data_IF_850372926022
#
_entry.id   IF_850372926022
#
_cell.length_a   1.000
_cell.length_b   1.000
_cell.length_c   1.000
_cell.angle_alpha   90.00
_cell.angle_beta   90.00
_cell.angle_gamma   90.00
#
_symmetry.space_group_name_H-M   'P 1'
#
loop_
_entity.id
_entity.type
_entity.pdbx_description
1 polymer ?
#
# COMPACT_ATOMS: atom_id res chain seq x y z
N UNK A 1 -8.65 -17.22 -4.29
CA UNK A 1 -10.57 -17.15 -4.06
C UNK A 1 -10.57 -16.05 -3.25
N UNK A 2 -9.94 -15.56 -2.96
CA UNK A 2 -10.05 -13.99 -1.62
C UNK A 2 -9.89 -12.84 -2.46
N UNK A 3 -9.14 -12.94 -3.63
CA UNK A 3 -9.37 -11.62 -4.53
C UNK A 3 -10.29 -11.11 -4.91
N UNK A 4 -11.61 -12.12 -5.27
CA UNK A 4 -12.53 -11.73 -5.96
C UNK A 4 -13.83 -10.79 -4.85
N UNK A 5 -13.49 -11.10 -3.52
CA UNK A 5 -14.26 -10.80 -2.35
C UNK A 5 -14.58 -9.34 -2.40
N UNK A 6 -12.64 -8.62 -2.39
CA UNK A 6 -12.54 -7.00 -2.62
C UNK A 6 -13.57 -6.39 -3.35
N UNK A 7 -13.06 -7.06 -5.12
CA UNK A 7 -13.23 -6.78 -6.50
C UNK A 7 -14.89 -6.38 -6.49
N UNK A 8 -15.66 -7.52 -5.90
CA UNK A 8 -16.73 -7.69 -5.64
C UNK A 8 -17.67 -6.25 -4.66
N UNK A 9 -16.94 -6.37 -3.51
CA UNK A 9 -17.29 -4.99 -2.92
C UNK A 9 -16.99 -4.02 -3.76
N UNK A 10 -15.67 -3.63 -4.01
CA UNK A 10 -15.56 -2.55 -4.49
C UNK A 10 -16.40 -2.09 -5.86
N UNK A 11 -17.20 -2.96 -6.31
CA UNK A 11 -17.86 -2.55 -7.79
C UNK A 11 -19.39 -2.93 -7.31
N UNK A 12 -19.65 -3.37 -6.20
CA UNK A 12 -20.86 -3.45 -5.92
C UNK A 12 -22.24 -2.26 -5.76
N UNK A 13 -21.82 -1.34 -6.21
CA UNK A 13 -22.15 0.39 -6.16
C UNK A 13 -22.79 0.84 -7.93
N UNK A 14 -21.45 0.04 -8.60
CA UNK A 14 -21.20 0.20 -10.17
C UNK A 14 -22.30 0.02 -11.01
N UNK A 15 -22.47 0.77 -11.83
CA UNK A 15 -23.34 0.28 -12.86
C UNK A 15 -22.91 -0.93 -13.82
N UNK A 16 -23.67 -1.85 -14.37
CA UNK A 16 -23.18 -2.97 -14.96
C UNK A 16 -22.38 -2.96 -16.43
N UNK A 17 -22.33 -1.77 -16.97
CA UNK A 17 -21.48 -1.04 -17.96
C UNK A 17 -20.40 -0.42 -17.77
N UNK A 18 -20.17 -0.34 -16.75
CA UNK A 18 -18.93 -0.13 -16.06
C UNK A 18 -17.93 -0.43 -14.80
N UNK A 19 -18.79 -2.09 -14.42
CA UNK A 19 -17.69 -2.85 -13.90
C UNK A 19 -16.26 -3.22 -14.22
N UNK A 20 -16.43 -3.34 -15.82
CA UNK A 20 -14.85 -3.50 -16.35
C UNK A 20 -14.03 -2.38 -16.38
N UNK A 21 -14.21 -0.74 -15.76
CA UNK A 21 -13.86 -0.30 -15.83
C UNK A 21 -13.29 0.40 -14.06
N UNK A 22 -14.39 -0.12 -13.36
CA UNK A 22 -14.09 -0.06 -11.98
C UNK A 22 -13.06 -1.47 -11.48
N UNK A 23 -13.06 -2.38 -12.11
CA UNK A 23 -11.80 -4.09 -11.45
C UNK A 23 -11.07 -3.38 -12.45
N UNK A 24 -11.03 -3.25 -14.07
CA UNK A 24 -9.79 -2.21 -14.30
C UNK A 24 -8.71 -1.31 -13.45
N UNK A 25 -9.42 -0.62 -13.12
CA UNK A 25 -8.88 0.75 -12.06
C UNK A 25 -8.19 -0.10 -10.95
N UNK A 26 -9.38 -0.70 -10.36
CA UNK A 26 -8.57 -1.23 -8.84
C UNK A 26 -7.38 -2.51 -9.56
N UNK A 27 -7.41 -3.47 -9.78
CA UNK A 27 -6.14 -3.62 -10.41
C UNK A 27 -4.78 -3.07 -11.00
N UNK A 28 -4.69 -1.99 -11.24
CA UNK A 28 -3.84 -1.44 -12.09
C UNK A 28 -3.36 -0.88 -10.97
N UNK A 29 -4.55 0.04 -9.95
CA UNK A 29 -3.93 0.88 -8.67
C UNK A 29 -3.30 -0.36 -7.35
N UNK A 30 -3.72 -1.56 -7.51
CA UNK A 30 -2.99 -2.67 -6.43
C UNK A 30 -1.63 -2.64 -7.55
N UNK A 31 -1.86 -2.55 -8.57
CA UNK A 31 0.36 -3.75 -9.15
C UNK A 31 0.70 -2.09 -9.74
N UNK A 32 0.31 -0.74 -9.56
CA UNK A 32 1.08 0.29 -9.18
C UNK A 32 1.24 0.49 -7.79
N UNK A 33 0.44 0.45 -6.77
CA UNK A 33 0.75 0.85 -5.53
C UNK A 33 1.73 -0.27 -4.47
N UNK A 34 1.40 -1.55 -5.17
CA UNK A 34 2.57 -2.92 -4.47
C UNK A 34 4.46 -2.29 -5.06
N UNK A 35 4.31 -1.89 -6.06
CA UNK A 35 5.85 -1.38 -7.14
C UNK A 35 5.90 -0.05 -6.64
N UNK A 36 5.26 0.78 -6.38
CA UNK A 36 5.63 1.85 -5.72
C UNK A 36 5.91 1.77 -4.22
N UNK A 37 5.07 1.29 -3.61
CA UNK A 37 5.41 1.15 -2.06
C UNK A 37 6.21 0.22 -1.97
N UNK A 38 6.82 -1.01 -2.82
CA UNK A 38 8.15 -1.64 -2.49
C UNK A 38 9.11 -0.84 -3.24
N UNK A 39 9.11 -0.02 -4.07
CA UNK A 39 10.38 1.26 -4.45
C UNK A 39 10.75 1.53 -3.22
N UNK A 40 9.71 2.14 -2.67
CA UNK A 40 9.67 3.11 -1.46
C UNK A 40 10.65 2.70 -0.43
N UNK A 41 10.28 1.49 0.38
CA UNK A 41 10.40 0.84 1.16
C UNK A 41 12.01 0.23 1.33
N UNK A 42 12.32 -0.16 -0.20
CA UNK A 42 13.52 -0.82 -0.20
C UNK A 42 14.82 0.31 -0.51
N UNK A 43 14.19 1.60 -0.90
CA UNK A 43 15.00 2.75 -1.16
C UNK A 43 15.68 3.31 0.56
N UNK A 44 14.50 3.18 1.03
CA UNK A 44 14.71 3.84 2.32
C UNK A 44 16.27 2.73 3.08
N UNK A 45 15.42 1.25 3.07
CA UNK A 45 15.97 0.34 3.87
C UNK A 45 17.23 0.28 3.40
N UNK A 46 17.75 0.33 2.01
CA UNK A 46 19.65 1.03 1.03
C UNK A 46 19.93 2.04 1.70
N UNK A 47 19.06 2.75 1.68
CA UNK A 47 19.88 4.36 1.95
C UNK A 47 20.30 4.66 4.18
N UNK A 48 19.35 3.82 4.49
CA UNK A 48 19.84 3.97 6.07
C UNK A 48 20.82 2.98 6.47
N UNK A 49 20.40 1.63 5.57
CA UNK A 49 21.77 0.44 6.03
C UNK A 49 23.27 1.38 5.32
N UNK A 50 23.45 1.79 4.32
CA UNK A 50 24.61 2.90 3.99
C UNK A 50 25.05 3.48 4.11
N UNK A 51 24.87 3.91 5.36
CA UNK A 51 24.63 5.06 6.68
C UNK A 51 24.98 4.29 7.81
N UNK A 52 24.67 3.18 7.99
CA UNK A 52 25.33 1.90 9.32
C UNK A 52 26.41 1.24 9.08
N UNK A 53 26.80 1.16 7.79
CA UNK A 53 27.82 -0.01 7.70
C UNK A 53 29.36 0.26 8.49
N UNK A 54 29.07 1.28 9.01
CA UNK A 54 30.38 1.73 10.31
C UNK A 54 30.05 1.15 11.30
N UNK A 55 28.91 0.48 12.05
CA UNK A 55 28.78 -0.68 13.18
C UNK A 55 28.75 -1.85 12.58
N UNK A 56 29.05 -1.96 10.96
CA UNK A 56 28.77 -3.05 11.08
C UNK A 56 27.75 -3.76 9.88
N UNK A 57 27.53 -5.17 9.18
CA UNK A 57 27.06 -5.33 8.68
C UNK A 57 25.69 -6.00 9.11
N UNK A 58 25.82 -6.79 9.85
CA UNK A 58 24.64 -6.98 11.10
C UNK A 58 23.58 -5.90 11.77
N UNK A 59 24.59 -4.59 11.97
CA UNK A 59 23.64 -3.50 12.27
C UNK A 59 23.17 -2.31 11.53
N UNK A 60 23.99 -2.64 10.20
CA UNK A 60 23.55 -1.73 9.31
C UNK A 60 22.13 -2.70 8.48
N UNK A 61 22.09 -3.81 7.85
CA UNK A 61 20.83 -4.50 7.91
C UNK A 61 19.56 -4.38 8.61
N UNK A 62 19.90 -4.18 10.01
CA UNK A 62 18.65 -4.18 11.21
C UNK A 62 18.28 -2.70 11.27
N UNK A 63 19.32 -1.64 11.11
CA UNK A 63 18.77 -0.43 10.77
C UNK A 63 17.99 -0.01 10.01
N UNK A 64 18.40 -0.81 9.12
CA UNK A 64 17.96 -0.49 7.11
C UNK A 64 16.06 -1.16 7.30
N UNK A 65 15.89 -2.39 7.69
CA UNK A 65 14.25 -2.62 8.17
C UNK A 65 13.81 -1.72 9.15
N UNK A 66 14.65 -1.68 10.54
CA UNK A 66 13.82 -0.43 11.45
C UNK A 66 12.93 0.64 10.92
N UNK A 67 13.86 1.28 10.02
CA UNK A 67 13.61 2.63 9.57
C UNK A 67 12.35 1.91 8.25
N UNK A 68 12.52 1.00 7.82
CA UNK A 68 11.41 0.87 6.37
C UNK A 68 10.17 0.55 7.11
N UNK A 69 10.30 -0.27 8.08
CA UNK A 69 8.87 -0.65 8.80
C UNK A 69 8.43 0.66 9.55
N UNK A 70 8.91 1.52 9.87
CA UNK A 70 8.74 2.89 10.53
C UNK A 70 7.94 3.53 9.32
N UNK A 71 8.54 3.65 8.55
CA UNK A 71 8.16 4.92 7.16
C UNK A 71 6.56 3.59 6.44
N UNK A 72 6.67 2.51 6.92
CA UNK A 72 5.67 1.62 6.21
C UNK A 72 3.94 1.78 7.26
N UNK A 73 4.85 2.11 8.81
CA UNK A 73 3.66 2.25 9.28
C UNK A 73 3.10 3.70 9.21
N UNK A 74 3.40 4.79 8.98
CA UNK A 74 3.03 6.09 8.51
C UNK A 74 2.54 6.08 7.51
N UNK A 75 2.76 5.72 6.25
CA UNK A 75 2.03 5.37 4.73
C UNK A 75 0.89 4.57 5.22
N UNK A 76 0.36 3.56 6.09
CA UNK A 76 -0.60 3.02 6.42
C UNK A 76 -1.32 3.57 7.18
N UNK A 77 -0.75 4.49 8.11
CA UNK A 77 -1.72 5.27 9.22
C UNK A 77 -2.48 6.16 8.13
N UNK A 78 -1.39 7.03 7.35
CA UNK A 78 -1.78 7.98 6.18
C UNK A 78 -3.04 7.43 5.14
N UNK A 79 -2.95 6.40 4.84
CA UNK A 79 -3.66 5.54 4.13
C UNK A 79 -5.19 5.09 4.78
N UNK A 80 -4.97 4.81 5.98
CA UNK A 80 -6.40 4.60 7.26
C UNK A 80 -7.01 6.02 6.87
N UNK A 81 -5.90 6.98 7.11
CA UNK A 81 -6.85 8.40 7.09
C UNK A 81 -7.72 8.37 5.77
N UNK A 82 -6.68 8.71 4.68
CA UNK A 82 -7.66 8.89 3.73
C UNK A 82 -8.45 7.96 3.18
N UNK A 83 -9.00 6.81 3.71
CA UNK A 83 -9.77 6.24 3.42
C UNK A 83 -10.83 6.48 4.36
N UNK A 84 -10.79 6.38 5.67
CA UNK A 84 -11.65 7.12 6.16
C UNK A 84 -12.57 8.15 6.00
N UNK A 85 -11.16 8.77 5.40
CA UNK A 85 -12.79 10.81 4.98
C UNK A 85 -13.19 10.03 3.43
N UNK A 86 -12.42 9.47 2.92
CA UNK A 86 -12.84 9.24 1.34
C UNK A 86 -13.94 8.62 1.00
N UNK A 87 -14.22 6.92 1.94
CA UNK A 87 -15.08 5.96 1.71
C UNK A 87 -16.06 6.46 2.50
N UNK A 88 -17.07 7.18 1.76
CA UNK A 88 -18.70 7.33 2.06
C UNK A 88 -19.35 6.33 2.26
N UNK A 89 -19.78 6.14 3.17
CA UNK A 89 -21.03 4.57 3.64
C UNK A 89 -22.12 4.83 2.81
N UNK A 90 -22.25 4.47 1.43
CA UNK A 90 -23.62 4.50 0.65
C UNK A 90 -24.94 3.54 1.26
N UNK A 91 -25.47 4.34 2.12
CA UNK A 91 -26.75 3.73 2.87
C UNK A 91 -27.14 2.98 1.96
N UNK A 92 -27.18 1.85 2.02
CA UNK A 92 -28.11 0.88 1.20
C UNK A 92 -29.61 1.02 2.15
N UNK A 93 -30.28 2.11 1.37
CA UNK A 93 -32.06 1.46 1.89
C UNK A 93 -32.44 0.96 0.91
#
# INVERSE_FOLDING_TARGET
MYYYATIAAATSGVRRQDSGLASGLITTSQQMGGALGLAILSGIAASVAAGAFRFGPEAAVVRGYDAAFLTAMFIMIGASIIAFLVIRQQKTA
#
